data_IF_817487831434
#
_entry.id   IF_817487831434
#
_cell.length_a   1.000
_cell.length_b   1.000
_cell.length_c   1.000
_cell.angle_alpha   90.00
_cell.angle_beta   90.00
_cell.angle_gamma   90.00
#
_symmetry.space_group_name_H-M   'P 1'
#
loop_
_entity.id
_entity.type
_entity.pdbx_description
1 polymer ?
#
# COMPACT_ATOMS: atom_id res chain seq x y z
N UNK A 1 -15.02 -62.63 -34.46
CA UNK A 1 -14.92 -62.24 -35.83
C UNK A 1 -14.25 -61.66 -36.28
N UNK A 2 -13.53 -62.23 -37.39
CA UNK A 2 -12.91 -62.07 -38.53
C UNK A 2 -12.40 -61.08 -38.78
N UNK A 3 -11.35 -60.88 -38.87
CA UNK A 3 -9.62 -60.90 -40.41
C UNK A 3 -9.88 -60.25 -41.26
N UNK A 4 -9.13 -59.10 -41.81
CA UNK A 4 -8.06 -59.01 -42.96
C UNK A 4 -7.24 -58.88 -43.05
N UNK A 5 -6.08 -59.23 -43.27
CA UNK A 5 -4.64 -58.86 -43.10
C UNK A 5 -4.47 -58.46 -44.93
N UNK A 6 -4.03 -57.41 -45.43
CA UNK A 6 -3.62 -57.55 -46.79
C UNK A 6 -2.30 -56.89 -46.92
N UNK A 7 -1.00 -57.00 -47.15
CA UNK A 7 0.24 -57.01 -47.76
C UNK A 7 0.29 -56.73 -49.38
N UNK A 8 0.76 -56.04 -49.89
CA UNK A 8 1.70 -55.22 -51.12
C UNK A 8 2.88 -55.04 -50.77
N UNK A 9 3.92 -56.04 -51.16
CA UNK A 9 5.01 -55.77 -51.69
C UNK A 9 5.69 -54.81 -52.29
N UNK A 10 6.94 -54.77 -52.41
CA UNK A 10 8.26 -53.95 -52.54
C UNK A 10 8.26 -53.88 -54.12
N UNK A 11 8.70 -52.77 -54.43
CA UNK A 11 9.83 -52.67 -55.64
C UNK A 11 11.10 -51.53 -54.87
N UNK A 12 12.19 -52.18 -55.87
CA UNK A 12 13.37 -51.20 -54.99
C UNK A 12 13.45 -50.26 -56.34
N UNK A 13 14.41 -49.46 -55.95
CA UNK A 13 15.05 -48.33 -56.63
C UNK A 13 16.56 -48.07 -56.05
N UNK A 14 17.69 -48.14 -56.42
CA UNK A 14 18.91 -48.10 -55.91
C UNK A 14 19.44 -46.92 -56.80
N UNK A 15 19.73 -45.46 -56.24
CA UNK A 15 20.31 -44.21 -56.45
C UNK A 15 21.49 -44.09 -55.47
N UNK A 16 22.35 -44.31 -56.71
CA UNK A 16 23.22 -43.36 -56.13
C UNK A 16 23.88 -42.53 -55.27
N UNK A 17 24.67 -42.84 -54.11
CA UNK A 17 24.86 -41.98 -52.75
C UNK A 17 26.62 -41.36 -53.59
N UNK A 18 26.32 -40.21 -54.20
CA UNK A 18 27.86 -39.54 -54.58
C UNK A 18 28.02 -39.15 -53.04
N UNK A 19 28.97 -38.82 -52.61
CA UNK A 19 29.47 -38.32 -51.04
C UNK A 19 29.76 -36.22 -51.14
N UNK A 20 29.41 -36.22 -50.59
CA UNK A 20 29.68 -34.70 -50.52
C UNK A 20 30.37 -34.66 -48.86
N UNK A 21 31.18 -34.65 -48.74
CA UNK A 21 32.13 -34.44 -47.02
C UNK A 21 32.21 -33.05 -47.13
N UNK A 22 30.97 -33.07 -46.50
CA UNK A 22 30.95 -31.54 -45.97
C UNK A 22 31.43 -31.53 -44.42
N UNK A 23 32.70 -30.23 -44.54
CA UNK A 23 33.84 -29.84 -43.33
C UNK A 23 32.42 -29.48 -42.57
N UNK A 24 32.31 -30.22 -41.40
CA UNK A 24 31.77 -29.96 -40.22
C UNK A 24 33.24 -29.15 -39.69
N UNK A 25 33.05 -27.79 -39.64
CA UNK A 25 33.51 -26.96 -39.03
C UNK A 25 33.57 -27.42 -37.18
N UNK A 26 34.11 -28.23 -36.22
CA UNK A 26 34.17 -28.41 -34.84
C UNK A 26 34.26 -27.04 -34.75
N UNK A 27 32.93 -26.06 -34.50
CA UNK A 27 33.08 -25.03 -33.89
C UNK A 27 33.26 -25.64 -32.27
N UNK A 28 34.62 -25.40 -31.51
CA UNK A 28 34.41 -25.51 -30.30
C UNK A 28 33.43 -24.63 -29.61
N UNK A 29 33.18 -25.05 -28.07
CA UNK A 29 32.12 -24.96 -27.53
C UNK A 29 32.67 -23.21 -27.10
N UNK A 30 32.32 -22.17 -28.08
CA UNK A 30 32.44 -20.97 -27.09
C UNK A 30 32.05 -20.79 -26.03
N UNK A 31 33.27 -20.42 -24.92
CA UNK A 31 33.45 -20.53 -23.77
C UNK A 31 32.14 -19.28 -23.57
N UNK A 32 31.07 -19.13 -23.01
CA UNK A 32 30.24 -17.89 -22.79
C UNK A 32 30.98 -17.49 -21.79
N UNK A 33 31.17 -16.23 -22.22
CA UNK A 33 31.72 -14.99 -20.52
C UNK A 33 31.58 -15.39 -19.87
N UNK A 34 31.89 -15.26 -18.82
CA UNK A 34 30.96 -15.91 -17.23
C UNK A 34 31.95 -14.50 -16.03
N UNK A 35 30.89 -14.28 -14.79
CA UNK A 35 32.14 -14.01 -13.56
C UNK A 35 31.40 -14.84 -12.74
N UNK A 36 32.46 -15.12 -11.76
CA UNK A 36 32.10 -15.43 -10.10
C UNK A 36 31.37 -14.21 -9.45
N UNK A 37 30.85 -14.41 -8.71
CA UNK A 37 30.42 -13.44 -7.71
C UNK A 37 30.51 -13.94 -6.02
N UNK A 38 31.27 -12.94 -5.70
CA UNK A 38 31.46 -13.27 -4.16
C UNK A 38 30.41 -13.21 -3.48
N UNK A 39 30.05 -13.14 -2.32
CA UNK A 39 29.22 -13.09 -1.09
C UNK A 39 28.20 -11.73 -0.95
N UNK A 40 27.39 -11.05 -1.34
CA UNK A 40 26.64 -10.12 -1.28
C UNK A 40 26.43 -9.64 0.41
N UNK A 41 26.81 -8.38 0.63
CA UNK A 41 26.75 -7.90 1.81
C UNK A 41 25.63 -6.13 2.06
N UNK A 42 24.87 -6.29 2.49
CA UNK A 42 24.12 -4.95 2.59
C UNK A 42 23.72 -4.35 4.49
N UNK A 43 24.21 -3.65 3.93
CA UNK A 43 23.88 -1.85 5.30
C UNK A 43 23.31 -1.54 5.60
N UNK A 44 22.05 -1.24 6.27
CA UNK A 44 21.05 0.02 6.50
C UNK A 44 21.60 0.71 7.52
N UNK A 45 21.23 2.10 7.45
CA UNK A 45 21.13 2.63 8.08
C UNK A 45 20.11 3.79 8.14
N UNK A 46 19.18 4.07 9.05
CA UNK A 46 17.94 4.72 9.14
C UNK A 46 18.02 5.92 8.72
N UNK A 47 17.24 6.85 7.80
CA UNK A 47 17.25 8.08 7.39
C UNK A 47 18.65 8.23 6.70
N UNK A 48 19.68 7.83 6.35
CA UNK A 48 20.57 7.90 4.87
C UNK A 48 20.52 6.50 4.58
N UNK A 49 20.54 5.43 4.13
CA UNK A 49 20.33 4.86 2.82
C UNK A 49 20.81 3.12 3.42
N UNK A 50 20.63 2.48 2.32
CA UNK A 50 21.05 0.49 2.53
C UNK A 50 22.07 0.87 1.28
N UNK A 51 23.45 0.21 1.96
CA UNK A 51 24.55 0.16 0.82
C UNK A 51 24.59 -1.74 0.86
N UNK A 52 24.80 -1.99 -0.68
CA UNK A 52 24.71 -3.23 -0.94
C UNK A 52 25.92 -3.40 -2.00
N UNK A 53 26.70 -4.40 -1.27
CA UNK A 53 28.51 -4.79 -2.07
C UNK A 53 28.78 -5.63 -2.23
N UNK A 54 29.17 -6.07 -3.19
CA UNK A 54 29.33 -7.24 -3.73
C UNK A 54 30.63 -7.34 -4.92
N UNK A 55 31.57 -8.71 -4.10
CA UNK A 55 32.97 -8.73 -5.29
C UNK A 55 32.36 -9.32 -6.50
N UNK A 56 33.22 -8.90 -8.01
CA UNK A 56 33.15 -10.12 -8.89
C UNK A 56 34.16 -10.34 -9.63
N UNK A 57 34.48 -11.46 -10.26
CA UNK A 57 36.08 -11.77 -10.55
C UNK A 57 35.68 -12.29 -12.39
N UNK A 58 36.66 -12.71 -12.84
CA UNK A 58 36.26 -13.51 -14.73
C UNK A 58 36.54 -12.48 -15.29
N UNK A 59 35.65 -13.28 -16.27
CA UNK A 59 35.36 -12.44 -17.15
C UNK A 59 35.18 -10.85 -17.91
N UNK A 60 35.46 -10.26 -18.23
CA UNK A 60 35.05 -8.71 -18.66
C UNK A 60 33.80 -8.31 -18.95
N UNK A 61 33.05 -7.41 -18.05
CA UNK A 61 31.87 -7.01 -18.65
C UNK A 61 31.46 -5.55 -18.77
N UNK A 62 30.59 -5.00 -19.69
CA UNK A 62 30.26 -3.95 -20.05
C UNK A 62 29.94 -2.90 -19.09
N UNK A 63 29.04 -3.81 -18.49
CA UNK A 63 27.81 -2.63 -17.53
C UNK A 63 27.85 -3.74 -16.23
N UNK A 64 27.23 -2.83 -15.46
CA UNK A 64 26.33 -3.31 -14.21
C UNK A 64 25.53 -3.04 -13.29
N UNK A 65 24.05 -3.73 -13.03
CA UNK A 65 23.15 -2.76 -12.83
C UNK A 65 23.20 -3.34 -11.50
N UNK A 66 22.30 -2.52 -10.26
CA UNK A 66 21.39 -2.92 -9.43
C UNK A 66 19.89 -3.30 -9.59
N UNK A 67 19.81 -4.48 -9.39
CA UNK A 67 18.28 -5.20 -9.33
C UNK A 67 17.68 -5.10 -8.02
N UNK A 68 17.02 -4.40 -8.12
CA UNK A 68 16.00 -3.88 -6.39
C UNK A 68 14.44 -4.23 -6.56
N UNK A 69 14.27 -4.70 -5.37
CA UNK A 69 12.41 -4.95 -5.34
C UNK A 69 12.71 -4.84 -3.66
N UNK A 70 11.33 -3.83 -3.68
CA UNK A 70 10.58 -3.37 -2.62
C UNK A 70 9.18 -3.99 -2.48
N UNK A 71 8.84 -4.05 -1.54
CA UNK A 71 7.29 -5.08 -1.55
C UNK A 71 6.28 -3.92 -1.75
N UNK A 72 5.24 -4.08 -2.46
CA UNK A 72 3.96 -4.01 -3.35
C UNK A 72 4.61 -3.73 -4.74
N UNK A 73 6.14 -3.71 -5.17
CA UNK A 73 6.14 -3.59 -6.34
C UNK A 73 5.98 -4.79 -7.76
N UNK A 74 5.42 -4.13 -8.95
CA UNK A 74 4.72 -5.31 -9.60
C UNK A 74 5.96 -5.53 -10.44
N UNK A 75 7.22 -5.17 -10.41
CA UNK A 75 8.51 -5.61 -10.60
C UNK A 75 9.93 -5.02 -10.42
N UNK A 76 11.04 -5.33 -10.64
CA UNK A 76 11.93 -5.08 -10.17
C UNK A 76 12.12 -3.82 -10.52
N UNK A 77 12.86 -2.92 -9.71
CA UNK A 77 13.64 -1.62 -10.35
C UNK A 77 15.13 -2.27 -10.34
N UNK A 78 15.28 -1.88 -11.93
CA UNK A 78 17.07 -1.93 -12.49
C UNK A 78 17.85 -0.58 -12.90
N UNK A 79 19.39 -0.52 -12.00
CA UNK A 79 19.28 1.43 -11.69
C UNK A 79 20.86 0.69 -11.95
N UNK A 80 21.52 1.16 -13.05
CA UNK A 80 23.02 1.66 -14.04
C UNK A 80 23.84 1.40 -12.48
N UNK A 81 25.02 0.53 -12.52
CA UNK A 81 25.66 1.51 -11.75
C UNK A 81 27.37 1.98 -12.49
N UNK A 82 27.32 3.17 -11.88
CA UNK A 82 28.51 3.71 -12.63
C UNK A 82 29.86 3.56 -12.19
N UNK A 83 30.97 3.26 -13.42
CA UNK A 83 31.95 3.06 -12.93
C UNK A 83 32.33 1.76 -12.44
N UNK A 84 31.88 0.40 -12.97
CA UNK A 84 31.52 -0.78 -12.16
C UNK A 84 33.10 -1.22 -12.18
N UNK A 85 33.82 -1.93 -11.42
CA UNK A 85 34.89 -2.30 -10.95
C UNK A 85 34.83 -3.72 -10.62
N UNK A 86 35.87 -4.77 -9.87
CA UNK A 86 35.74 -5.46 -9.60
C UNK A 86 35.02 -5.88 -8.31
N UNK A 87 34.83 -4.72 -7.13
CA UNK A 87 33.97 -4.17 -6.47
C UNK A 87 32.42 -3.19 -6.99
N UNK A 88 31.36 -3.80 -6.91
CA UNK A 88 30.10 -3.46 -7.44
C UNK A 88 29.67 -2.75 -6.25
N UNK A 89 29.34 -1.58 -5.82
CA UNK A 89 28.58 -0.94 -4.96
C UNK A 89 27.43 -0.35 -5.23
N UNK A 90 26.29 -0.13 -4.50
CA UNK A 90 25.21 0.50 -4.94
C UNK A 90 24.54 0.67 -3.20
N UNK A 91 24.28 2.08 -3.75
CA UNK A 91 23.80 3.06 -2.24
C UNK A 91 22.27 3.42 -2.92
N UNK A 92 20.99 2.61 -2.22
CA UNK A 92 19.61 2.88 -1.87
C UNK A 92 19.55 4.41 -1.15
N UNK A 93 19.40 5.32 -1.28
CA UNK A 93 19.42 6.41 -0.48
C UNK A 93 17.76 6.58 -0.22
N UNK A 94 17.58 6.40 1.51
CA UNK A 94 16.67 6.81 1.85
C UNK A 94 16.54 8.03 2.53
N UNK A 95 17.00 9.15 2.48
CA UNK A 95 17.00 10.36 3.22
C UNK A 95 15.42 11.05 2.93
N UNK A 96 14.80 10.36 1.44
CA UNK A 96 13.99 11.19 0.91
C UNK A 96 12.77 10.54 1.08
N UNK A 97 12.66 9.60 2.64
CA UNK A 97 11.71 8.75 2.98
C UNK A 97 11.04 7.41 1.97
N UNK A 98 11.54 7.26 1.63
CA UNK A 98 10.79 6.64 0.00
C UNK A 98 10.58 5.08 0.78
N UNK A 99 11.06 4.64 1.55
CA UNK A 99 10.62 3.62 2.58
C UNK A 99 10.56 3.87 4.00
N UNK A 100 9.71 3.26 4.88
CA UNK A 100 9.58 3.25 6.16
C UNK A 100 10.22 1.87 6.96
N UNK A 101 10.97 1.99 7.70
CA UNK A 101 11.20 1.06 8.80
C UNK A 101 10.88 -0.41 8.61
N UNK A 102 11.31 -1.43 8.94
CA UNK A 102 10.64 -2.67 8.87
C UNK A 102 10.46 -3.12 7.51
N UNK A 103 10.78 -2.15 6.08
CA UNK A 103 10.81 -2.58 4.69
C UNK A 103 11.90 -3.77 4.47
N UNK A 104 11.56 -4.76 4.06
CA UNK A 104 12.20 -5.67 3.90
C UNK A 104 12.61 -5.59 1.98
N UNK A 105 13.77 -5.25 1.73
CA UNK A 105 14.32 -5.13 0.73
C UNK A 105 15.18 -6.32 0.17
N UNK A 106 14.66 -7.00 -0.89
CA UNK A 106 15.55 -7.74 -1.85
C UNK A 106 16.18 -7.39 -2.93
N UNK A 107 17.89 -7.58 -3.61
CA UNK A 107 18.48 -6.46 -4.15
C UNK A 107 19.46 -8.22 -4.67
N UNK A 108 19.86 -7.99 -5.92
CA UNK A 108 21.27 -8.22 -6.64
C UNK A 108 21.83 -7.67 -7.95
N UNK A 109 23.14 -7.82 -7.67
CA UNK A 109 23.82 -7.18 -8.56
C UNK A 109 23.66 -8.15 -10.36
N UNK A 110 23.67 -7.44 -11.02
CA UNK A 110 23.94 -7.68 -12.37
C UNK A 110 25.05 -7.66 -13.17
N UNK A 111 25.27 -8.47 -14.42
CA UNK A 111 26.52 -7.59 -15.09
C UNK A 111 25.98 -7.26 -16.67
N UNK A 112 27.04 -7.21 -17.70
CA UNK A 112 26.42 -7.24 -18.67
C UNK A 112 27.22 -7.26 -19.50
N UNK A 113 27.22 -8.53 -20.76
CA UNK A 113 28.70 -8.86 -21.47
C UNK A 113 28.63 -7.85 -22.73
N UNK A 114 29.31 -8.03 -23.44
CA UNK A 114 29.85 -7.06 -24.76
C UNK A 114 28.69 -7.41 -25.52
N UNK A 115 28.50 -8.65 -25.75
CA UNK A 115 27.57 -9.40 -26.94
C UNK A 115 26.17 -9.38 -26.20
N UNK A 116 25.76 -8.24 -25.28
CA UNK A 116 24.22 -7.98 -24.58
C UNK A 116 23.72 -9.35 -23.59
N UNK A 117 24.27 -10.45 -23.09
CA UNK A 117 24.12 -11.26 -22.73
C UNK A 117 24.05 -10.81 -20.80
N UNK A 118 23.53 -11.44 -19.96
CA UNK A 118 23.77 -11.17 -18.80
C UNK A 118 23.66 -11.88 -17.51
N UNK A 119 23.94 -11.80 -16.93
CA UNK A 119 24.72 -12.69 -15.63
C UNK A 119 24.36 -11.70 -14.08
N UNK A 120 23.26 -12.51 -13.36
CA UNK A 120 22.85 -12.05 -12.00
C UNK A 120 23.77 -13.13 -10.27
N UNK A 121 23.81 -12.14 -10.14
CA UNK A 121 24.86 -12.23 -8.75
C UNK A 121 23.39 -13.26 -7.68
N UNK A 122 23.87 -13.79 -6.50
CA UNK A 122 22.88 -14.57 -5.29
C UNK A 122 22.43 -12.74 -4.89
N UNK A 123 20.94 -13.24 -4.95
CA UNK A 123 20.02 -12.62 -4.23
C UNK A 123 20.88 -12.03 -2.63
N UNK A 124 20.75 -10.75 -2.57
CA UNK A 124 20.77 -10.08 -0.80
C UNK A 124 19.50 -9.82 0.22
N UNK A 125 19.18 -9.63 0.90
CA UNK A 125 17.58 -9.06 1.90
C UNK A 125 17.99 -8.86 3.05
N UNK A 126 17.47 -7.39 3.14
CA UNK A 126 17.63 -6.81 4.18
C UNK A 126 16.69 -5.90 4.65
N UNK A 127 16.53 -5.76 5.98
CA UNK A 127 15.34 -5.25 6.36
C UNK A 127 15.80 -3.68 6.95
N UNK A 128 15.25 -2.96 5.90
CA UNK A 128 15.67 -1.50 6.54
C UNK A 128 14.65 -1.17 8.33
N UNK A 129 15.63 -0.73 9.07
CA UNK A 129 15.18 -0.71 10.59
C UNK A 129 15.92 0.76 11.09
N UNK A 130 15.13 1.15 11.69
CA UNK A 130 15.30 2.31 12.48
C UNK A 130 16.29 1.77 13.69
N UNK A 131 17.53 2.02 13.54
CA UNK A 131 18.86 1.63 14.30
C UNK A 131 18.97 2.98 15.19
N UNK A 132 18.54 4.19 15.31
CA UNK A 132 18.34 4.81 16.78
C UNK A 132 18.35 4.66 17.79
N UNK A 133 17.56 2.86 18.34
CA UNK A 133 17.09 2.68 19.40
C UNK A 133 17.25 1.24 19.38
N UNK A 134 17.10 1.00 20.79
CA UNK A 134 17.37 -0.45 21.54
C UNK A 134 15.93 -1.26 21.36
N UNK A 135 15.05 -1.21 20.24
CA UNK A 135 13.85 -1.99 20.49
C UNK A 135 13.97 -3.59 20.95
N UNK A 136 13.36 -3.45 22.46
CA UNK A 136 12.56 -4.76 22.31
C UNK A 136 11.30 -4.90 22.21
N UNK A 137 11.04 -6.18 22.05
CA UNK A 137 10.40 -7.09 21.28
C UNK A 137 9.38 -8.33 22.34
N UNK A 138 8.05 -8.06 22.18
CA UNK A 138 6.97 -9.13 22.44
C UNK A 138 6.04 -9.61 21.27
N UNK A 139 6.32 -10.97 21.63
CA UNK A 139 5.25 -11.67 20.54
C UNK A 139 4.12 -12.28 20.53
N UNK A 140 2.80 -11.68 20.28
CA UNK A 140 1.83 -12.03 20.38
C UNK A 140 0.69 -13.24 19.08
N UNK A 141 -0.40 -13.26 19.57
CA UNK A 141 -1.02 -14.29 18.36
C UNK A 141 -1.04 -13.50 17.09
N UNK A 142 -1.38 -12.36 16.85
CA UNK A 142 -1.44 -11.59 16.02
C UNK A 142 -0.59 -10.24 15.94
N UNK A 143 -0.04 -10.08 17.00
CA UNK A 143 0.66 -8.33 16.63
C UNK A 143 2.27 -9.31 17.35
N UNK A 144 3.27 -8.50 16.70
CA UNK A 144 4.77 -8.40 16.95
C UNK A 144 4.98 -7.14 17.63
N UNK A 145 4.62 -6.26 18.88
CA UNK A 145 5.10 -5.68 19.30
C UNK A 145 6.44 -4.89 19.46
N UNK A 146 7.10 -3.85 19.29
CA UNK A 146 8.42 -3.62 19.31
C UNK A 146 8.43 -2.30 19.93
N UNK A 147 8.79 -1.90 21.11
CA UNK A 147 8.91 -0.53 21.83
C UNK A 147 10.63 -0.42 22.53
N UNK A 148 11.01 0.86 22.62
CA UNK A 148 12.23 0.85 23.15
C UNK A 148 11.93 2.04 24.78
N UNK A 149 10.84 2.43 24.95
CA UNK A 149 10.88 2.92 26.12
C UNK A 149 9.39 2.79 26.85
N UNK A 150 9.59 2.97 28.17
CA UNK A 150 8.20 1.88 29.05
C UNK A 150 8.59 0.87 29.78
N UNK A 151 7.94 0.06 30.39
CA UNK A 151 8.19 -0.81 31.37
C UNK A 151 7.00 -2.18 30.18
N UNK A 152 7.46 -3.44 30.95
CA UNK A 152 6.27 -4.28 30.53
C UNK A 152 5.07 -4.28 31.03
N UNK A 153 5.25 -3.63 31.63
CA UNK A 153 3.24 -3.64 31.90
C UNK A 153 2.83 -2.42 30.62
N UNK A 154 3.27 -1.38 30.32
CA UNK A 154 2.84 -0.61 28.94
C UNK A 154 3.23 -2.08 27.93
N UNK A 155 4.41 -2.33 28.02
CA UNK A 155 4.20 -3.24 26.23
C UNK A 155 2.96 -4.59 26.40
N UNK A 156 2.39 -4.96 27.54
CA UNK A 156 1.51 -5.90 27.29
C UNK A 156 0.46 -4.87 27.07
N UNK A 157 0.02 -3.80 28.05
CA UNK A 157 -1.32 -3.15 27.27
C UNK A 157 -0.79 -3.02 25.84
N UNK A 158 0.23 -2.59 25.63
CA UNK A 158 0.08 -1.90 24.04
C UNK A 158 -0.25 -2.95 23.11
N UNK A 159 0.44 -4.40 23.51
CA UNK A 159 0.10 -5.57 22.85
C UNK A 159 -1.47 -5.80 22.83
N UNK A 160 -1.83 -6.24 24.02
CA UNK A 160 -3.44 -6.14 24.19
C UNK A 160 -4.53 -5.62 23.34
N UNK A 161 -4.02 -4.36 23.49
CA UNK A 161 -4.79 -3.49 22.38
C UNK A 161 -4.39 -4.09 21.18
N UNK A 162 -3.67 -4.61 20.71
CA UNK A 162 -3.50 -4.26 19.27
C UNK A 162 -3.98 -6.15 18.69
N UNK A 163 -3.99 -6.48 19.71
CA UNK A 163 -4.95 -8.10 19.45
C UNK A 163 -6.19 -8.15 19.86
N UNK A 164 -6.42 -7.14 20.40
CA UNK A 164 -8.06 -6.92 20.43
C UNK A 164 -8.51 -6.16 19.41
N UNK A 165 -7.54 -5.20 19.19
CA UNK A 165 -8.05 -4.36 17.60
C UNK A 165 -8.15 -5.91 16.69
N UNK A 166 -7.35 -6.14 16.33
CA UNK A 166 -7.31 -7.49 15.19
C UNK A 166 -8.71 -8.01 15.25
N UNK A 167 -8.87 -8.87 16.47
CA UNK A 167 -10.13 -9.93 16.71
C UNK A 167 -10.65 -9.35 16.40
N UNK A 168 -11.36 -8.53 16.64
CA UNK A 168 -12.62 -7.21 16.53
C UNK A 168 -13.21 -7.10 15.00
N UNK A 169 -12.10 -6.93 14.15
CA UNK A 169 -11.87 -6.20 12.76
C UNK A 169 -12.56 -7.47 12.42
N UNK A 170 -11.29 -8.56 12.42
CA UNK A 170 -11.38 -9.99 11.78
C UNK A 170 -12.35 -10.82 12.19
N UNK A 171 -13.20 -10.58 13.20
CA UNK A 171 -14.79 -11.47 13.63
C UNK A 171 -15.69 -10.21 12.75
N UNK A 172 -15.50 -9.15 12.75
CA UNK A 172 -16.57 -8.43 12.07
C UNK A 172 -16.76 -8.54 10.50
N UNK A 173 -15.39 -8.77 10.12
CA UNK A 173 -15.50 -8.09 8.62
C UNK A 173 -15.31 -10.33 7.88
N UNK A 174 -15.21 -11.30 8.87
CA UNK A 174 -15.38 -12.05 8.14
C UNK A 174 -14.06 -12.73 7.88
N UNK A 175 -12.93 -12.35 8.04
CA UNK A 175 -11.27 -12.37 7.86
C UNK A 175 -10.73 -13.10 8.51
N UNK A 176 -9.52 -13.97 8.10
CA UNK A 176 -9.08 -15.19 8.76
C UNK A 176 -7.87 -14.22 8.74
N UNK A 177 -6.98 -14.05 10.00
CA UNK A 177 -5.81 -13.46 9.75
C UNK A 177 -4.36 -14.57 9.82
N UNK A 178 -3.69 -14.64 9.10
CA UNK A 178 -2.63 -16.04 8.78
C UNK A 178 -1.25 -15.19 9.16
N UNK A 179 -1.11 -13.90 9.51
CA UNK A 179 0.30 -13.26 9.45
C UNK A 179 0.25 -12.34 10.96
N UNK A 180 1.59 -12.71 11.68
CA UNK A 180 1.46 -11.46 12.57
C UNK A 180 1.65 -9.94 11.75
N UNK A 181 1.61 -9.43 12.21
CA UNK A 181 1.93 -7.44 12.56
C UNK A 181 2.63 -7.44 13.35
N UNK A 182 3.63 -6.77 12.37
CA UNK A 182 4.80 -5.54 13.64
C UNK A 182 3.86 -4.34 13.96
N UNK A 183 3.95 -4.25 15.10
CA UNK A 183 3.37 -3.20 16.37
C UNK A 183 4.53 -2.12 16.38
N UNK A 184 5.48 -1.15 15.50
CA UNK A 184 6.26 0.08 16.56
C UNK A 184 5.36 0.41 17.32
N UNK A 185 5.80 1.26 18.48
CA UNK A 185 5.73 1.84 19.36
C UNK A 185 6.72 3.25 19.47
N UNK A 186 6.13 4.01 18.95
CA UNK A 186 7.37 5.61 19.21
C UNK A 186 7.12 6.67 20.15
N UNK A 187 7.79 6.69 21.51
CA UNK A 187 7.26 7.49 22.38
C UNK A 187 7.20 8.70 22.38
N UNK A 188 8.00 9.69 21.02
CA UNK A 188 7.82 10.85 21.03
C UNK A 188 7.34 11.16 19.60
N UNK A 189 6.58 12.21 19.23
CA UNK A 189 6.47 12.77 17.97
C UNK A 189 7.49 12.76 16.84
N UNK A 190 8.85 13.80 17.36
CA UNK A 190 9.61 13.73 16.03
C UNK A 190 10.34 12.35 15.99
N UNK A 191 10.43 11.66 16.32
CA UNK A 191 11.25 10.01 16.21
C UNK A 191 9.84 9.03 15.53
N UNK A 192 8.47 9.59 15.88
CA UNK A 192 7.55 9.08 15.10
C UNK A 192 7.58 9.12 13.76
N UNK A 193 7.29 11.09 13.55
CA UNK A 193 7.57 11.66 12.13
C UNK A 193 8.37 11.16 11.01
N UNK A 194 10.25 10.97 11.87
CA UNK A 194 11.31 11.07 11.40
C UNK A 194 10.90 9.60 10.75
N UNK A 195 10.18 8.35 11.66
CA UNK A 195 10.11 7.03 10.73
C UNK A 195 9.09 6.99 9.69
N UNK A 196 8.27 7.59 9.69
CA UNK A 196 6.72 7.73 8.68
C UNK A 196 7.67 8.60 7.30
N UNK A 197 8.42 9.37 7.44
CA UNK A 197 9.24 10.10 6.61
C UNK A 197 8.27 11.62 5.96
N UNK A 198 9.36 12.67 5.15
CA UNK A 198 8.46 13.75 4.79
C UNK A 198 7.43 13.40 4.19
N UNK A 199 5.80 14.04 4.05
CA UNK A 199 4.94 14.02 3.41
C UNK A 199 3.73 13.86 4.84
N UNK A 200 4.40 13.05 6.09
CA UNK A 200 3.62 12.69 7.12
C UNK A 200 2.99 14.04 7.15
N UNK A 201 1.10 13.75 7.21
CA UNK A 201 0.41 15.11 8.08
C UNK A 201 0.62 15.59 9.11
N UNK A 202 0.69 16.42 9.43
CA UNK A 202 0.71 16.85 10.94
C UNK A 202 -0.36 16.40 11.49
N UNK A 203 -0.37 16.31 13.14
CA UNK A 203 -1.35 15.49 13.78
C UNK A 203 -1.69 13.90 13.34
N UNK A 204 -0.89 13.03 12.90
CA UNK A 204 -1.19 11.89 12.03
C UNK A 204 -0.42 11.28 13.98
N UNK A 205 -1.07 10.27 14.47
CA UNK A 205 -0.78 9.44 15.53
C UNK A 205 -0.47 7.64 15.67
N UNK A 206 -1.22 7.15 14.37
CA UNK A 206 -0.90 5.96 13.93
C UNK A 206 -1.01 6.36 12.67
N UNK A 207 -0.07 5.43 11.76
CA UNK A 207 -0.15 4.51 10.41
C UNK A 207 0.30 3.59 10.22
N UNK A 208 -0.67 2.73 9.37
CA UNK A 208 -0.79 0.97 8.61
C UNK A 208 -0.08 1.31 7.78
N UNK A 209 1.02 0.43 7.80
CA UNK A 209 1.51 0.09 6.10
C UNK A 209 1.07 -1.56 5.97
N UNK A 210 -0.21 -1.45 5.18
CA UNK A 210 -0.62 -2.95 4.70
C UNK A 210 0.35 -3.70 3.93
N UNK A 211 0.89 -2.83 3.09
CA UNK A 211 2.05 -3.93 2.20
C UNK A 211 2.95 -4.48 3.04
N UNK A 212 4.01 -3.78 4.17
CA UNK A 212 4.47 -4.26 5.29
C UNK A 212 4.00 -5.05 5.85
N UNK A 213 2.54 -5.07 6.28
CA UNK A 213 2.49 -5.33 7.67
C UNK A 213 2.62 -4.83 8.78
N UNK A 214 2.93 -3.19 8.66
CA UNK A 214 3.63 -2.84 9.83
C UNK A 214 2.49 -1.69 10.49
N UNK A 215 2.39 -1.21 11.59
CA UNK A 215 1.57 -0.72 12.47
C UNK A 215 2.70 0.32 13.35
N UNK A 216 2.43 1.90 12.92
CA UNK A 216 3.41 2.47 13.55
C UNK A 216 2.71 3.29 14.37
N UNK A 217 2.66 3.70 15.86
CA UNK A 217 2.04 4.60 16.61
C UNK A 217 2.91 5.20 17.52
N UNK A 218 2.11 6.81 17.24
CA UNK A 218 2.89 7.68 18.83
C UNK A 218 2.16 7.27 20.04
N UNK A 219 2.92 6.45 21.09
CA UNK A 219 2.02 5.85 22.43
C UNK A 219 3.15 6.37 23.20
N UNK A 220 2.53 7.38 24.01
CA UNK A 220 3.68 7.76 25.70
C UNK A 220 3.40 6.84 26.47
N UNK A 221 4.55 6.14 27.22
CA UNK A 221 4.21 5.26 28.34
C UNK A 221 3.32 6.04 29.52
N UNK A 222 3.28 7.03 29.37
CA UNK A 222 2.14 7.84 30.98
C UNK A 222 1.01 8.10 30.24
N UNK A 223 0.33 7.91 29.18
CA UNK A 223 -0.57 8.07 28.37
C UNK A 223 -0.78 7.17 27.11
N UNK A 224 -2.09 5.88 27.45
CA UNK A 224 -2.30 5.16 26.92
C UNK A 224 -4.13 5.44 26.44
N UNK A 225 -4.17 6.81 26.64
CA UNK A 225 -5.74 7.36 26.66
C UNK A 225 -5.77 6.96 24.89
N UNK A 226 -5.27 7.90 24.29
CA UNK A 226 -5.30 8.08 22.51
C UNK A 226 -5.00 6.65 22.14
N UNK A 227 -4.29 5.57 22.64
CA UNK A 227 -4.03 4.61 22.01
C UNK A 227 -4.63 3.37 21.50
N UNK A 228 -5.78 3.93 22.79
CA UNK A 228 -7.22 2.75 22.94
C UNK A 228 -8.08 3.26 21.79
N UNK A 229 -7.64 4.30 21.05
CA UNK A 229 -8.76 4.72 19.85
C UNK A 229 -7.92 4.55 18.40
N UNK A 230 -6.54 4.49 18.86
CA UNK A 230 -5.97 4.79 17.62
C UNK A 230 -5.01 3.47 16.85
N UNK A 231 -4.98 3.09 17.61
CA UNK A 231 -4.58 1.79 17.67
C UNK A 231 -5.40 0.45 17.07
N UNK A 232 -6.38 0.24 17.21
CA UNK A 232 -7.93 -0.75 16.77
C UNK A 232 -8.68 0.06 15.50
N UNK A 233 -8.32 1.31 15.40
CA UNK A 233 -8.64 2.15 14.50
C UNK A 233 -7.52 1.81 12.54
N UNK A 234 -6.22 1.99 12.95
CA UNK A 234 -4.88 1.25 12.22
C UNK A 234 -5.16 -0.55 11.65
N UNK A 235 -5.42 -0.48 13.28
CA UNK A 235 -5.25 -2.10 12.47
C UNK A 235 -6.65 -2.42 11.71
N UNK A 236 -7.91 -1.76 11.28
CA UNK A 236 -8.82 -2.42 11.11
C UNK A 236 -8.40 -2.16 9.51
N UNK A 237 -7.61 -1.32 9.58
CA UNK A 237 -7.42 -0.79 8.02
C UNK A 237 -6.45 -2.43 7.50
N UNK A 238 -5.25 -2.08 8.03
CA UNK A 238 -4.76 -3.92 7.91
C UNK A 238 -5.58 -5.15 7.36
N UNK A 239 -6.61 -5.32 8.62
CA UNK A 239 -7.66 -6.74 8.41
C UNK A 239 -8.42 -6.61 7.30
N UNK A 240 -9.27 -5.22 6.99
CA UNK A 240 -9.87 -5.09 5.68
C UNK A 240 -8.95 -5.06 4.67
N UNK A 241 -7.97 -4.67 4.36
CA UNK A 241 -7.02 -4.48 3.25
C UNK A 241 -6.78 -6.08 3.53
N UNK A 242 -6.31 -6.84 4.01
CA UNK A 242 -6.25 -8.87 3.99
C UNK A 242 -7.28 -9.30 3.22
N UNK A 243 -8.65 -8.62 3.52
CA UNK A 243 -10.23 -9.35 3.47
C UNK A 243 -10.30 -8.74 1.43
N UNK A 244 -9.75 -7.45 1.40
CA UNK A 244 -10.18 -6.51 0.08
C UNK A 244 -9.44 -6.58 -1.17
N UNK A 245 -8.14 -6.82 -0.71
CA UNK A 245 -6.64 -6.94 -1.58
C UNK A 245 -7.16 -7.71 -2.99
N UNK A 246 -6.94 -6.92 -3.50
CA UNK A 246 -6.92 -7.77 -5.22
C UNK A 246 -6.11 -6.64 -6.43
N UNK A 247 -5.61 -7.27 -7.23
CA UNK A 247 -4.72 -5.88 -7.86
C UNK A 247 -5.85 -4.98 -9.17
N UNK A 248 -7.03 -5.06 -9.20
CA UNK A 248 -8.01 -4.27 -10.19
C UNK A 248 -8.53 -3.34 -9.17
N UNK A 249 -8.96 -3.21 -7.94
CA UNK A 249 -9.72 -2.44 -7.66
C UNK A 249 -9.87 -1.86 -6.04
N UNK A 250 -9.59 -0.93 -5.45
CA UNK A 250 -9.46 -0.49 -3.72
C UNK A 250 -10.71 -0.40 -3.64
N UNK A 251 -11.44 -0.97 -2.54
CA UNK A 251 -12.38 -0.19 -2.01
C UNK A 251 -12.63 1.51 -1.65
N UNK A 252 -13.62 1.98 -1.54
CA UNK A 252 -13.70 3.76 -1.46
C UNK A 252 -13.14 3.51 -0.18
N UNK A 253 -12.73 5.08 -0.14
CA UNK A 253 -11.86 5.87 1.05
C UNK A 253 -12.98 5.73 2.48
N UNK A 254 -14.11 6.31 2.01
CA UNK A 254 -15.03 6.73 3.01
C UNK A 254 -15.66 5.64 3.81
N UNK A 255 -15.69 4.39 2.90
CA UNK A 255 -15.53 2.70 3.84
C UNK A 255 -14.47 2.57 4.40
N UNK A 256 -13.23 2.51 3.92
CA UNK A 256 -12.35 2.24 4.63
C UNK A 256 -12.23 2.92 6.43
N UNK A 257 -12.28 4.12 5.67
CA UNK A 257 -12.09 5.34 7.28
C UNK A 257 -12.91 5.06 8.10
N UNK A 258 -14.74 4.86 7.14
CA UNK A 258 -16.12 4.53 7.98
C UNK A 258 -15.96 3.47 8.94
N UNK A 259 -15.07 2.42 8.31
CA UNK A 259 -15.20 0.85 9.41
C UNK A 259 -13.89 1.16 10.25
N UNK A 260 -13.09 1.55 9.85
CA UNK A 260 -12.00 1.97 10.94
C UNK A 260 -12.21 2.60 12.17
N UNK A 261 -13.13 3.97 11.81
CA UNK A 261 -13.97 4.82 12.95
C UNK A 261 -14.89 3.32 13.81
N UNK A 262 -15.77 3.03 12.66
CA UNK A 262 -16.71 2.45 13.79
C UNK A 262 -16.09 1.36 14.17
N UNK A 263 -15.42 0.93 14.14
CA UNK A 263 -14.48 -0.44 14.54
C UNK A 263 -13.60 0.10 16.08
N UNK A 264 -13.38 1.08 15.69
CA UNK A 264 -12.46 1.65 17.08
C UNK A 264 -13.20 2.29 18.08
N UNK A 265 -13.92 3.05 17.74
CA UNK A 265 -15.07 3.93 18.73
C UNK A 265 -16.42 3.73 18.62
N UNK A 266 -16.76 3.43 17.46
CA UNK A 266 -17.97 3.63 16.80
C UNK A 266 -18.63 5.04 16.51
N UNK A 267 -20.08 5.33 16.36
CA UNK A 267 -20.66 6.58 15.83
C UNK A 267 -20.85 7.29 16.61
N UNK A 268 -19.71 8.26 17.55
CA UNK A 268 -19.81 8.99 18.32
C UNK A 268 -20.73 9.83 18.54
N UNK A 269 -20.94 10.83 19.79
CA UNK A 269 -21.83 11.85 19.85
C UNK A 269 -21.02 13.24 19.15
N UNK A 270 -19.80 13.24 19.08
CA UNK A 270 -19.07 14.25 17.82
C UNK A 270 -19.29 14.26 16.66
N UNK A 271 -19.13 12.94 16.09
CA UNK A 271 -19.59 13.15 14.79
C UNK A 271 -21.02 12.55 14.27
N UNK A 272 -21.90 12.40 15.26
CA UNK A 272 -23.39 12.77 15.25
C UNK A 272 -23.72 14.45 14.83
N UNK A 273 -23.19 15.25 15.88
CA UNK A 273 -23.08 16.78 16.29
C UNK A 273 -22.50 17.50 14.66
N UNK A 274 -21.23 16.69 14.03
CA UNK A 274 -20.45 16.90 12.82
C UNK A 274 -21.51 16.80 11.62
N UNK A 275 -22.04 15.42 11.55
CA UNK A 275 -23.09 14.79 10.56
C UNK A 275 -24.66 15.79 10.37
N UNK A 276 -25.22 15.94 11.81
CA UNK A 276 -26.61 17.06 11.97
C UNK A 276 -26.09 18.61 11.54
N UNK A 277 -25.10 18.67 12.51
CA UNK A 277 -25.26 19.97 11.74
C UNK A 277 -24.77 20.11 9.99
N UNK A 278 -23.80 19.30 9.77
CA UNK A 278 -23.99 19.79 8.06
C UNK A 278 -25.11 19.00 7.36
N UNK A 279 -25.72 18.45 8.12
CA UNK A 279 -26.82 17.95 7.02
C UNK A 279 -28.14 19.57 7.12
N UNK A 280 -28.11 19.99 8.32
CA UNK A 280 -28.85 21.17 8.63
C UNK A 280 -28.33 22.79 7.64
N UNK A 281 -27.00 22.51 7.49
CA UNK A 281 -26.72 23.64 7.15
C UNK A 281 -26.49 23.38 5.54
N UNK A 282 -26.99 21.62 4.92
CA UNK A 282 -26.91 21.56 3.49
C UNK A 282 -25.28 21.43 3.06
N UNK A 283 -24.90 20.85 3.96
CA UNK A 283 -23.02 21.06 3.58
C UNK A 283 -22.44 19.47 3.73
N UNK A 284 -23.80 18.23 3.89
CA UNK A 284 -22.91 17.18 3.33
C UNK A 284 -22.70 16.97 2.11
N UNK A 285 -21.35 16.00 2.08
CA UNK A 285 -20.91 15.47 1.05
C UNK A 285 -21.07 14.52 0.40
N UNK A 286 -21.56 14.49 -1.11
CA UNK A 286 -21.81 12.76 -1.39
C UNK A 286 -21.04 11.96 -1.11
N UNK A 287 -21.33 10.86 -1.17
CA UNK A 287 -20.16 9.65 -0.75
C UNK A 287 -19.05 9.62 -1.87
N UNK A 288 -19.51 9.36 -3.33
CA UNK A 288 -18.80 9.49 -4.29
C UNK A 288 -18.08 10.24 -4.66
N UNK A 289 -17.87 11.74 -3.26
CA UNK A 289 -16.71 12.69 -3.36
C UNK A 289 -16.15 12.39 -2.30
N UNK A 290 -16.27 11.04 -1.32
CA UNK A 290 -14.88 10.79 -0.08
C UNK A 290 -14.86 9.52 -0.78
N UNK A 291 -14.70 9.07 -2.12
CA UNK A 291 -14.24 7.76 -2.97
C UNK A 291 -12.68 7.40 -2.48
N UNK A 292 -12.13 9.08 -2.60
CA UNK A 292 -10.74 9.02 -3.32
C UNK A 292 -10.12 9.91 -1.88
N UNK A 293 -9.27 11.40 -2.34
CA UNK A 293 -8.90 11.75 -1.23
C UNK A 293 -9.75 12.63 -0.68
N UNK A 294 -9.47 12.82 0.80
CA UNK A 294 -10.71 13.60 1.80
C UNK A 294 -10.10 15.06 1.38
N UNK A 295 -10.85 16.18 1.93
CA UNK A 295 -10.69 17.46 1.73
C UNK A 295 -9.55 17.77 2.69
N UNK A 296 -8.66 18.54 2.26
CA UNK A 296 -7.40 18.98 3.24
C UNK A 296 -7.72 20.05 3.82
N UNK A 297 -8.96 20.97 4.12
CA UNK A 297 -9.36 21.68 5.25
C UNK A 297 -10.06 21.01 6.42
N UNK A 298 -9.42 21.37 7.30
CA UNK A 298 -9.53 20.95 9.10
C UNK A 298 -10.97 20.76 8.79
N UNK A 299 -11.77 21.54 9.34
CA UNK A 299 -13.11 21.40 9.65
C UNK A 299 -13.89 20.69 8.09
N UNK A 300 -13.51 20.32 6.93
CA UNK A 300 -14.27 19.54 6.07
C UNK A 300 -13.27 17.81 6.16
N UNK A 301 -12.05 17.88 6.41
CA UNK A 301 -11.75 16.91 7.43
C UNK A 301 -12.26 16.34 7.60
N UNK A 302 -12.48 16.57 9.29
CA UNK A 302 -13.11 16.27 9.93
C UNK A 302 -14.48 15.82 10.23
N UNK A 303 -15.38 16.64 9.31
CA UNK A 303 -16.81 16.56 8.46
C UNK A 303 -16.58 14.92 7.62
N UNK A 304 -15.82 14.34 6.42
CA UNK A 304 -15.53 13.40 6.08
C UNK A 304 -15.52 12.13 6.52
N UNK A 305 -14.41 12.09 7.78
CA UNK A 305 -14.66 10.75 8.69
C UNK A 305 -16.09 10.79 9.57
N UNK A 306 -16.64 11.73 9.89
CA UNK A 306 -17.97 11.99 10.96
C UNK A 306 -19.49 11.31 9.51
N UNK A 307 -19.10 11.64 8.22
CA UNK A 307 -19.80 11.06 7.08
C UNK A 307 -19.52 10.09 6.98
N UNK A 308 -18.01 9.27 7.09
CA UNK A 308 -17.98 7.80 6.46
C UNK A 308 -18.31 6.88 7.55
N UNK A 309 -17.83 7.10 8.85
CA UNK A 309 -18.70 6.62 9.86
C UNK A 309 -20.50 6.61 9.74
N UNK A 310 -20.80 7.67 9.47
CA UNK A 310 -22.28 7.77 9.23
C UNK A 310 -22.64 6.62 8.56
N UNK A 311 -22.06 6.53 7.44
CA UNK A 311 -22.58 6.00 6.17
C UNK A 311 -22.60 4.19 6.55
N UNK A 312 -21.20 3.99 7.56
CA UNK A 312 -21.11 2.80 7.74
C UNK A 312 -22.13 2.71 9.09
N UNK A 313 -22.43 3.43 9.92
CA UNK A 313 -23.47 3.10 10.76
C UNK A 313 -25.12 2.84 9.91
N UNK A 314 -25.60 3.47 9.25
CA UNK A 314 -26.26 3.71 8.43
C UNK A 314 -26.21 2.23 7.45
N UNK A 315 -25.44 1.32 7.12
CA UNK A 315 -25.03 0.39 6.23
C UNK A 315 -25.60 -0.62 7.43
N UNK A 316 -24.92 -0.35 8.29
CA UNK A 316 -24.91 -2.02 9.59
C UNK A 316 -26.56 -2.22 10.32
N UNK A 317 -26.96 -0.44 10.52
CA UNK A 317 -28.39 -0.52 10.88
C UNK A 317 -29.59 -1.42 10.25
N UNK A 318 -29.34 -0.71 8.93
CA UNK A 318 -30.30 -0.95 7.58
C UNK A 318 -30.09 -2.61 7.58
N UNK A 319 -28.74 -3.07 6.85
CA UNK A 319 -28.62 -4.11 6.76
C UNK A 319 -28.00 -5.52 7.15
N UNK A 320 -27.46 -5.19 8.13
CA UNK A 320 -26.63 -5.96 9.34
C UNK A 320 -25.02 -5.91 9.18
N UNK A 321 -24.53 -7.22 9.89
CA UNK A 321 -23.50 -7.16 9.66
C UNK A 321 -22.89 -8.50 8.62
N UNK A 322 -23.96 -9.21 8.43
CA UNK A 322 -23.41 -10.05 7.05
C UNK A 322 -23.16 -9.93 6.24
N UNK A 323 -24.12 -8.95 5.50
CA UNK A 323 -23.57 -8.17 4.04
C UNK A 323 -22.36 -7.76 4.21
N UNK A 324 -21.71 -7.08 5.19
CA UNK A 324 -20.03 -6.50 5.09
C UNK A 324 -19.09 -7.53 5.32
N UNK A 325 -19.69 -8.96 5.60
CA UNK A 325 -18.72 -10.26 4.98
C UNK A 325 -18.88 -10.40 3.72
N UNK A 326 -19.74 -9.94 3.35
CA UNK A 326 -20.32 -10.64 1.73
C UNK A 326 -19.32 -9.64 1.16
N UNK A 327 -19.70 -8.43 1.18
CA UNK A 327 -19.12 -7.17 0.71
C UNK A 327 -17.29 -7.51 0.66
N UNK A 328 -16.89 -7.81 1.47
CA UNK A 328 -15.42 -7.87 1.86
C UNK A 328 -15.12 -9.21 0.99
N UNK A 329 -15.72 -10.06 0.84
CA UNK A 329 -15.33 -11.23 -0.07
C UNK A 329 -15.66 -11.20 -1.42
N UNK A 330 -16.43 -10.31 -2.02
CA UNK A 330 -16.82 -9.94 -3.16
C UNK A 330 -15.88 -8.68 -3.77
N UNK A 331 -15.33 -7.44 -2.70
CA UNK A 331 -13.91 -7.06 -3.29
C UNK A 331 -12.84 -7.64 -3.50
N UNK A 332 -12.29 -8.79 -3.02
CA UNK A 332 -11.19 -9.84 -3.03
C UNK A 332 -10.99 -10.77 -4.33
N UNK A 333 -12.19 -10.52 -5.14
CA UNK A 333 -12.41 -10.73 -6.45
C UNK A 333 -12.16 -9.80 -7.49
N UNK A 334 -11.62 -8.66 -7.25
CA UNK A 334 -11.46 -7.60 -8.14
C UNK A 334 -12.89 -6.77 -8.81
N UNK A 335 -13.89 -7.32 -8.11
CA UNK A 335 -15.32 -6.97 -8.03
C UNK A 335 -14.99 -4.50 -8.01
N UNK A 336 -15.92 -4.19 -9.37
CA UNK A 336 -15.71 -2.58 -8.89
C UNK A 336 -17.15 -2.03 -7.45
N UNK A 337 -16.87 -1.03 -7.33
CA UNK A 337 -17.59 -0.52 -6.21
C UNK A 337 -19.26 -1.29 -6.31
N UNK A 338 -19.71 -0.88 -7.46
CA UNK A 338 -21.49 -1.24 -7.71
C UNK A 338 -21.39 -2.97 -8.00
N UNK A 339 -20.83 -3.52 -8.23
CA UNK A 339 -20.62 -4.85 -8.49
C UNK A 339 -20.47 -5.42 -6.81
N UNK A 340 -19.50 -5.22 -6.02
CA UNK A 340 -19.21 -5.22 -5.05
C UNK A 340 -20.96 -5.03 -3.83
N UNK A 341 -21.23 -3.99 -3.94
CA UNK A 341 -22.50 -3.01 -3.11
C UNK A 341 -23.60 -4.03 -3.83
N UNK A 342 -23.97 -4.24 -5.09
CA UNK A 342 -25.13 -4.95 -5.75
C UNK A 342 -25.21 -6.36 -5.04
N UNK A 343 -23.87 -7.40 -4.91
CA UNK A 343 -23.87 -8.18 -4.37
C UNK A 343 -24.08 -8.52 -2.86
N UNK A 344 -23.59 -7.33 -1.91
CA UNK A 344 -23.60 -7.49 -0.83
C UNK A 344 -24.62 -6.72 -0.05
N UNK A 345 -25.48 -5.78 -0.83
CA UNK A 345 -26.93 -5.33 -0.16
C UNK A 345 -27.77 -4.63 -0.93
N UNK A 346 -27.55 -5.48 -2.40
CA UNK A 346 -28.79 -5.37 -3.63
C UNK A 346 -28.43 -3.93 -4.26
N UNK A 347 -28.11 -3.02 -3.81
CA UNK A 347 -27.92 -1.75 -4.26
C UNK A 347 -27.00 -1.55 -4.62
N UNK A 348 -26.63 -0.50 -5.52
CA UNK A 348 -25.41 0.35 -5.99
C UNK A 348 -25.16 1.17 -4.79
N UNK A 349 -23.83 2.29 -5.35
CA UNK A 349 -22.98 2.88 -4.79
C UNK A 349 -23.86 4.32 -4.43
N UNK A 350 -24.87 4.25 -5.46
CA UNK A 350 -25.40 5.62 -5.81
C UNK A 350 -27.08 5.36 -5.04
N UNK A 351 -27.06 4.14 -4.79
CA UNK A 351 -28.47 4.14 -4.14
C UNK A 351 -28.10 4.10 -2.65
N UNK A 352 -26.83 3.65 -2.00
CA UNK A 352 -26.37 3.90 -0.76
C UNK A 352 -26.17 4.96 -0.33
N UNK A 353 -25.94 6.37 -1.25
CA UNK A 353 -25.70 7.45 -1.19
C UNK A 353 -26.83 7.93 -0.87
N UNK A 354 -28.04 7.76 -1.94
CA UNK A 354 -28.93 8.42 -1.74
C UNK A 354 -29.77 7.98 -0.12
N UNK A 355 -29.75 6.73 -0.17
CA UNK A 355 -30.81 6.45 0.91
C UNK A 355 -30.11 6.78 2.11
N UNK A 356 -28.18 6.88 2.53
CA UNK A 356 -27.60 7.53 3.87
C UNK A 356 -28.47 9.01 3.64
N UNK A 357 -28.48 10.02 2.68
CA UNK A 357 -28.62 10.87 2.80
C UNK A 357 -30.18 11.18 3.42
N UNK A 358 -31.03 10.30 2.87
CA UNK A 358 -32.36 10.30 3.48
C UNK A 358 -32.23 9.88 4.78
N UNK A 359 -31.94 9.35 5.26
CA UNK A 359 -31.53 8.86 6.54
C UNK A 359 -31.03 10.27 7.49
N UNK A 360 -30.17 11.19 7.10
CA UNK A 360 -29.76 12.45 7.13
C UNK A 360 -30.99 13.44 7.17
N UNK A 361 -32.04 13.20 6.75
CA UNK A 361 -33.11 14.49 6.15
C UNK A 361 -32.84 14.81 4.90
N UNK A 362 -32.07 14.59 4.46
CA UNK A 362 -31.79 14.86 2.35
C UNK A 362 -31.87 14.21 1.64
N UNK A 363 -33.06 15.14 0.77
CA UNK A 363 -34.09 14.43 -0.53
C UNK A 363 -33.48 14.80 -1.61
N UNK A 364 -32.43 15.94 -1.51
CA UNK A 364 -31.44 16.25 -2.90
C UNK A 364 -30.12 16.52 -2.11
N UNK A 365 -29.52 15.84 -3.33
CA UNK A 365 -27.97 15.54 -3.45
C UNK A 365 -27.28 17.30 -3.73
N UNK A 366 -26.44 17.78 -2.98
CA UNK A 366 -25.95 18.58 -3.63
C UNK A 366 -24.85 18.42 -4.16
N UNK A 367 -24.55 18.67 -5.65
CA UNK A 367 -22.86 18.49 -6.36
C UNK A 367 -22.00 19.47 -5.90
N UNK A 368 -21.77 18.53 -4.99
CA UNK A 368 -19.96 19.53 -5.01
C UNK A 368 -18.97 18.95 -5.91
N UNK A 369 -18.14 19.86 -6.25
CA UNK A 369 -16.99 19.67 -7.30
C UNK A 369 -16.97 20.64 -8.64
N UNK A 370 -15.57 20.33 -9.30
CA UNK A 370 -15.85 21.75 -10.09
C UNK A 370 -16.93 21.56 -11.08
N UNK A 371 -18.19 22.39 -11.12
CA UNK A 371 -19.71 22.35 -12.24
C UNK A 371 -18.23 22.19 -13.63
N UNK A 372 -19.03 21.63 -14.50
CA UNK A 372 -18.63 21.90 -15.89
C UNK A 372 -18.80 22.64 -16.06
N UNK A 373 -17.57 23.72 -16.94
CA UNK A 373 -18.10 25.16 -17.06
C UNK A 373 -18.99 24.86 -18.75
N UNK A 374 -19.43 26.24 -18.91
CA UNK A 374 -20.33 25.60 -19.96
C UNK A 374 -18.98 25.49 -21.31
N UNK A 375 -19.29 24.55 -22.05
CA UNK A 375 -18.54 24.64 -23.32
C UNK A 375 -17.87 25.99 -23.78
N UNK A 376 -17.13 26.28 -23.64
CA UNK A 376 -16.60 27.59 -24.25
C UNK A 376 -15.38 27.40 -25.58
N UNK A 377 -15.36 28.45 -26.66
CA UNK A 377 -14.51 28.12 -27.16
C UNK A 377 -13.47 26.82 -27.13
N UNK A 378 -12.82 26.25 -27.46
CA UNK A 378 -11.41 25.19 -26.85
C UNK A 378 -10.10 25.79 -27.26
N UNK A 379 -9.40 26.86 -26.67
CA UNK A 379 -8.29 27.43 -26.98
C UNK A 379 -7.61 26.80 -28.40
N UNK A 380 -7.31 27.93 -29.11
CA UNK A 380 -6.45 28.01 -30.25
C UNK A 380 -5.67 26.89 -30.37
N UNK A 381 -5.26 26.02 -30.90
CA UNK A 381 -4.15 24.72 -30.69
C UNK A 381 -4.50 23.69 -30.17
N UNK A 382 -5.53 23.56 -29.34
CA UNK A 382 -6.38 22.52 -29.05
C UNK A 382 -7.51 21.66 -30.00
N UNK A 383 -7.05 20.59 -30.23
CA UNK A 383 -7.91 19.52 -31.36
C UNK A 383 -8.74 18.70 -30.02
N UNK A 384 -10.08 19.00 -30.67
CA UNK A 384 -11.13 18.05 -29.76
C UNK A 384 -11.46 16.81 -30.41
N UNK A 385 -9.96 16.13 -31.50
CA UNK A 385 -10.28 14.59 -31.74
C UNK A 385 -10.50 13.69 -30.77
N UNK A 386 -11.50 13.70 -30.22
CA UNK A 386 -11.98 12.72 -29.42
C UNK A 386 -12.47 11.12 -30.68
N UNK A 387 -11.44 10.86 -31.44
CA UNK A 387 -12.03 9.61 -32.41
C UNK A 387 -10.57 8.86 -32.25
N UNK A 388 -11.14 8.03 -32.08
CA UNK A 388 -10.18 5.85 -31.88
C UNK A 388 -9.98 6.10 -33.52
N UNK A 389 -8.81 6.19 -33.02
CA UNK A 389 -7.79 5.20 -34.33
C UNK A 389 -6.49 5.06 -33.88
N UNK A 390 -6.11 3.56 -34.14
CA UNK A 390 -4.57 3.37 -33.18
C UNK A 390 -3.57 3.66 -34.16
N UNK A 391 -2.81 3.42 -33.89
CA UNK A 391 -1.12 3.09 -34.22
C UNK A 391 -0.31 3.88 -34.85
N UNK A 392 0.27 4.71 -34.37
CA UNK A 392 1.79 4.19 -34.88
C UNK A 392 2.96 5.06 -34.25
N UNK A 393 3.99 4.33 -34.57
CA UNK A 393 5.30 4.58 -33.29
C UNK A 393 6.19 5.70 -33.81
N UNK A 394 6.39 7.43 -33.27
CA UNK A 394 7.18 7.86 -33.54
C UNK A 394 8.19 8.06 -32.15
N UNK A 395 9.73 7.81 -32.82
CA UNK A 395 11.38 7.94 -32.00
C UNK A 395 11.10 9.50 -31.71
N UNK A 396 11.18 9.81 -30.53
CA UNK A 396 11.93 11.08 -30.03
C UNK A 396 11.98 11.88 -28.49
N UNK A 397 13.40 11.72 -27.77
CA UNK A 397 13.97 12.17 -27.38
C UNK A 397 13.68 12.18 -25.45
N UNK A 398 14.33 11.57 -24.71
CA UNK A 398 14.90 11.40 -23.43
C UNK A 398 14.78 12.64 -22.57
N UNK A 399 13.97 12.27 -21.58
CA UNK A 399 13.23 13.40 -20.44
C UNK A 399 13.16 11.80 -19.57
N UNK A 400 14.40 11.38 -18.78
CA UNK A 400 14.28 10.73 -17.45
C UNK A 400 13.56 11.40 -16.44
N UNK A 401 12.44 11.56 -16.59
CA UNK A 401 11.82 12.00 -15.37
C UNK A 401 10.89 11.11 -14.73
N UNK A 402 11.65 10.80 -13.39
CA UNK A 402 11.56 9.10 -12.39
C UNK A 402 9.43 9.54 -12.05
N UNK A 403 8.93 9.43 -12.97
CA UNK A 403 7.44 8.94 -12.72
C UNK A 403 7.08 8.02 -10.84
N UNK A 404 7.83 7.56 -9.88
CA UNK A 404 7.79 7.28 -8.71
C UNK A 404 6.42 7.40 -8.72
N UNK A 405 5.53 6.88 -9.02
CA UNK A 405 3.95 6.20 -8.34
C UNK A 405 4.28 6.32 -7.26
N UNK A 406 4.18 7.13 -6.15
CA UNK A 406 4.07 7.42 -4.98
C UNK A 406 2.35 6.54 -4.92
N UNK A 407 2.67 4.84 -4.26
CA UNK A 407 1.49 4.46 -3.95
C UNK A 407 1.23 4.97 -2.29
N UNK A 408 0.88 5.80 -2.43
CA UNK A 408 0.36 6.68 -1.04
C UNK A 408 -0.34 5.60 -0.30
N UNK A 409 0.75 5.43 0.89
CA UNK A 409 -0.03 4.69 2.00
C UNK A 409 -1.32 4.74 2.47
N UNK A 410 -2.19 4.51 1.98
CA UNK A 410 -3.87 4.43 2.27
C UNK A 410 -3.66 4.12 3.99
N UNK A 411 -3.43 5.44 4.28
CA UNK A 411 -3.76 4.99 6.24
C UNK A 411 -3.02 6.02 6.90
N UNK A 412 -4.11 6.57 8.11
CA UNK A 412 -3.33 7.19 9.03
C UNK A 412 -3.82 8.51 9.04
N UNK A 413 -4.91 8.80 9.80
CA UNK A 413 -5.97 9.91 10.24
C UNK A 413 -5.97 9.90 12.36
N UNK A 414 -5.77 10.44 12.37
CA UNK A 414 -5.72 11.35 13.40
C UNK A 414 -7.06 11.87 14.32
N UNK A 415 -7.22 11.81 15.35
CA UNK A 415 -8.17 12.13 16.26
C UNK A 415 -7.22 13.52 17.34
N UNK A 416 -7.08 14.60 17.10
CA UNK A 416 -6.23 15.42 18.22
C UNK A 416 -7.58 16.82 17.66
N UNK A 417 -8.49 16.44 18.54
CA UNK A 417 -9.34 17.97 18.70
C UNK A 417 -10.16 18.37 19.58
N UNK A 418 -10.30 17.39 20.60
CA UNK A 418 -11.09 17.37 21.87
C UNK A 418 -10.65 17.63 23.23
N UNK A 419 -9.54 17.27 23.46
CA UNK A 419 -8.34 17.18 24.00
C UNK A 419 -8.12 18.88 24.68
N UNK A 420 -8.36 19.91 23.56
CA UNK A 420 -7.47 21.38 23.64
C UNK A 420 -8.80 22.55 24.26
N UNK A 421 -10.05 21.78 23.95
CA UNK A 421 -11.13 22.93 24.42
C UNK A 421 -11.70 22.41 25.99
N UNK A 422 -11.18 21.61 26.68
CA UNK A 422 -11.58 22.03 27.71
C UNK A 422 -10.53 22.52 29.11
N UNK A 423 -9.70 22.48 28.74
CA UNK A 423 -8.29 22.91 29.18
C UNK A 423 -8.37 24.59 29.82
N UNK A 424 -8.97 25.39 28.75
CA UNK A 424 -9.05 26.53 28.73
C UNK A 424 -10.33 27.26 29.28
N UNK A 425 -11.22 26.83 30.60
CA UNK A 425 -12.22 27.13 31.18
C UNK A 425 -11.95 26.84 32.19
N UNK A 426 -10.73 26.66 33.48
CA UNK A 426 -11.15 26.11 34.88
C UNK A 426 -9.47 27.11 35.19
N UNK A 427 -9.20 28.28 34.74
CA UNK A 427 -8.16 29.42 35.45
C UNK A 427 -8.34 30.66 35.69
N UNK A 428 -9.61 30.82 35.88
CA UNK A 428 -10.10 32.13 36.01
C UNK A 428 -11.24 32.06 36.99
N UNK A 429 -11.08 31.38 38.27
CA UNK A 429 -12.16 31.04 39.42
C UNK A 429 -10.75 30.84 40.57
N UNK A 430 -10.35 32.09 40.75
CA UNK A 430 -9.76 31.88 42.73
C UNK A 430 -10.16 33.35 43.18
N UNK A 431 -11.26 33.41 44.09
CA UNK A 431 -11.52 34.63 44.55
C UNK A 431 -10.59 35.12 45.38
N UNK A 432 -9.96 36.62 45.78
CA UNK A 432 -8.90 37.05 46.54
C UNK A 432 -9.44 37.05 48.10
N UNK A 433 -9.14 36.29 49.11
CA UNK A 433 -8.76 37.09 50.45
C UNK A 433 -7.54 37.03 50.77
#
# INVERSE_FOLDING_TARGET
MITSRRAVARRGCAVFVSGLLGLLALAGPVSADSVSFGTPTATSTFGKGIVFSQSVSGASFKEADMVLTLPGDIGPSVVKIKNPGSSLTYTFDTSTGQIQPNTKVSARFQVVFADGTTQQGPETKVTYVDDRFHWQTKIGTFVTLHWYEGDAAFAQQALTMGENGISKSARFLGVTETAPIDFFVYADQQSFYDALGPGTRENVGGEANTVTRTLFALISPTDLGYARTVVPHELTHVVFDDGTTNPYHSPPRWLNEGLAVYLSEGFGSSDKSLVSQAAKSKTLMPLQALTGQFPTTADRFYLAYAESVSAVDYLIRKYGQAPFQKLVKTYSTGASDDEAFTAAFGIDTAAVNKGWLADNGITSSQTFGPQTAPAGPVPPGWTTSGGSQGGQSGQGSSGAGLLIAAVLALGGVVLLGVAAVTHTRDRDAQPRL
#
